data_IF_621063185778
#
_entry.id   IF_621063185778
#
_cell.length_a   1.000
_cell.length_b   1.000
_cell.length_c   1.000
_cell.angle_alpha   90.00
_cell.angle_beta   90.00
_cell.angle_gamma   90.00
#
_symmetry.space_group_name_H-M   'P 1'
#
loop_
_entity.id
_entity.type
_entity.pdbx_description
1 polymer ?
#
# COMPACT_ATOMS: atom_id res chain seq x y z
N UNK A 1 23.90 29.77 28.84
CA UNK A 1 23.43 28.37 28.40
C UNK A 1 24.40 27.37 29.21
N UNK A 2 24.33 27.37 29.89
CA UNK A 2 24.93 26.15 31.08
C UNK A 2 25.47 25.17 30.32
N UNK A 3 26.32 24.24 30.78
CA UNK A 3 26.88 22.96 30.43
C UNK A 3 25.90 21.58 30.60
N UNK A 4 25.16 21.98 31.66
CA UNK A 4 23.76 20.98 31.80
C UNK A 4 22.86 21.19 30.33
N UNK A 5 22.50 22.51 30.06
CA UNK A 5 21.53 22.85 29.55
C UNK A 5 21.95 22.43 27.74
N UNK A 6 23.17 21.97 27.20
CA UNK A 6 23.64 21.75 26.28
C UNK A 6 23.94 20.40 26.02
N UNK A 7 24.08 19.35 27.66
CA UNK A 7 24.31 18.00 27.70
C UNK A 7 22.72 17.49 27.78
N UNK A 8 21.80 18.23 28.24
CA UNK A 8 20.21 18.14 27.84
C UNK A 8 19.99 18.04 27.05
N UNK A 9 20.37 18.88 26.08
CA UNK A 9 20.07 19.58 24.70
C UNK A 9 20.27 18.05 24.07
N UNK A 10 22.00 17.41 24.12
CA UNK A 10 22.15 16.03 23.18
C UNK A 10 21.46 15.12 23.59
N UNK A 11 21.24 15.08 24.58
CA UNK A 11 20.00 13.41 25.04
C UNK A 11 18.68 14.05 24.53
N UNK A 12 18.45 15.03 24.24
CA UNK A 12 16.86 14.98 23.82
C UNK A 12 16.75 15.05 22.27
N UNK A 13 18.18 15.59 21.69
CA UNK A 13 18.41 15.52 20.33
C UNK A 13 18.25 13.98 19.73
N UNK A 14 19.45 13.50 20.73
CA UNK A 14 19.68 11.41 20.64
C UNK A 14 18.03 10.92 20.44
N UNK A 15 17.23 11.21 21.70
CA UNK A 15 16.00 10.41 21.94
C UNK A 15 15.46 10.51 21.06
N UNK A 16 14.86 11.92 20.45
CA UNK A 16 14.28 12.60 19.06
C UNK A 16 14.55 12.03 17.39
N UNK A 17 15.85 11.85 17.77
CA UNK A 17 16.96 10.92 16.69
C UNK A 17 16.70 9.82 16.33
N UNK A 18 16.48 8.62 17.45
CA UNK A 18 16.25 7.26 17.96
C UNK A 18 14.54 7.30 17.78
N UNK A 19 13.84 8.08 18.18
CA UNK A 19 11.87 8.15 17.74
C UNK A 19 12.35 8.19 16.54
N UNK A 20 12.52 9.08 15.98
CA UNK A 20 12.37 9.39 14.73
C UNK A 20 13.41 8.55 13.45
N UNK A 21 13.81 7.30 13.58
CA UNK A 21 13.95 5.90 12.99
C UNK A 21 12.37 5.64 12.72
N UNK A 22 12.14 5.96 11.81
CA UNK A 22 11.22 5.06 10.83
C UNK A 22 11.37 3.49 10.75
N UNK A 23 10.69 2.90 11.45
CA UNK A 23 10.86 1.66 11.60
C UNK A 23 10.55 1.24 10.49
N UNK A 24 10.97 1.19 9.57
CA UNK A 24 10.56 0.55 8.07
C UNK A 24 10.70 -0.69 8.18
N UNK A 25 9.47 -1.47 8.17
CA UNK A 25 9.05 -2.81 8.51
C UNK A 25 9.43 -3.43 7.45
N UNK A 26 10.42 -3.52 6.78
CA UNK A 26 11.02 -5.37 5.99
C UNK A 26 11.14 -6.27 5.98
N UNK A 27 10.16 -7.10 5.68
CA UNK A 27 9.92 -8.36 6.36
C UNK A 27 9.61 -9.18 4.55
N UNK A 28 10.67 -10.25 4.90
CA UNK A 28 10.47 -11.64 3.75
C UNK A 28 9.21 -12.08 3.95
N UNK A 29 9.04 -12.26 2.74
CA UNK A 29 7.63 -12.96 2.55
C UNK A 29 8.28 -14.36 1.38
N UNK A 30 7.78 -16.10 1.53
CA UNK A 30 8.25 -17.19 0.99
C UNK A 30 7.15 -18.09 1.72
N UNK A 31 7.39 -18.79 0.91
CA UNK A 31 6.60 -20.30 1.01
C UNK A 31 6.25 -20.31 2.67
N UNK A 32 6.96 -20.21 3.61
CA UNK A 32 6.59 -20.22 4.97
C UNK A 32 6.04 -18.98 5.70
N UNK A 33 6.37 -17.87 5.19
CA UNK A 33 5.76 -16.45 5.62
C UNK A 33 4.67 -16.27 4.23
N UNK A 34 4.10 -16.51 3.50
CA UNK A 34 3.19 -15.92 2.64
C UNK A 34 2.85 -15.04 2.75
N UNK A 35 2.26 -14.20 3.24
CA UNK A 35 1.72 -13.53 3.88
C UNK A 35 2.00 -12.34 5.41
N UNK A 36 1.64 -10.98 5.10
CA UNK A 36 1.73 -10.39 6.31
C UNK A 36 0.21 -9.58 6.18
N UNK A 37 -0.01 -9.46 7.65
CA UNK A 37 -1.38 -8.55 8.00
C UNK A 37 -1.30 -7.22 8.59
N UNK A 38 -1.91 -6.37 7.98
CA UNK A 38 -1.90 -4.98 8.68
C UNK A 38 -3.67 -4.43 8.74
N UNK A 39 -3.79 -3.34 10.01
CA UNK A 39 -4.78 -3.23 10.17
C UNK A 39 -5.50 -2.39 9.15
N UNK A 40 -6.83 -2.55 8.87
CA UNK A 40 -7.65 -1.79 7.60
C UNK A 40 -7.31 -0.53 7.41
N UNK A 41 -7.04 -0.50 6.25
CA UNK A 41 -7.10 0.69 5.23
C UNK A 41 -8.25 2.17 5.60
N UNK A 42 -8.52 2.42 6.19
CA UNK A 42 -9.95 3.56 5.88
C UNK A 42 -9.75 4.79 5.32
N UNK A 43 -9.72 4.38 3.68
CA UNK A 43 -9.55 5.49 2.83
C UNK A 43 -10.55 6.29 2.69
N UNK A 44 -12.05 5.75 2.84
CA UNK A 44 -12.91 6.94 2.55
C UNK A 44 -13.00 7.23 1.05
N UNK A 45 -13.34 8.36 1.28
CA UNK A 45 -12.59 9.49 -0.13
C UNK A 45 -11.22 10.01 -0.38
N UNK A 46 -10.44 9.77 0.88
CA UNK A 46 -9.31 10.77 0.62
C UNK A 46 -8.31 9.50 1.34
N UNK A 47 -6.95 9.32 0.19
CA UNK A 47 -6.08 8.70 1.30
C UNK A 47 -4.83 7.81 0.16
N UNK A 48 -4.01 7.89 1.09
CA UNK A 48 -2.68 7.19 0.30
C UNK A 48 -2.27 5.37 0.99
N UNK A 49 -1.66 4.85 0.28
CA UNK A 49 -1.20 3.60 0.60
C UNK A 49 0.61 3.44 -0.02
N UNK A 50 1.41 3.52 0.29
CA UNK A 50 2.47 3.25 -0.05
C UNK A 50 2.98 1.62 0.37
N UNK A 51 3.98 1.33 -0.56
CA UNK A 51 4.75 -0.06 0.01
C UNK A 51 5.97 0.09 -1.22
N UNK A 52 7.14 -0.46 -0.91
CA UNK A 52 7.93 -1.00 -1.71
C UNK A 52 8.31 -2.39 -1.83
N UNK A 53 8.74 -2.91 -2.84
CA UNK A 53 8.47 -4.38 -3.30
C UNK A 53 9.86 -4.50 -4.19
N UNK A 54 10.47 -5.81 -4.23
CA UNK A 54 11.53 -6.12 -4.31
C UNK A 54 11.31 -7.78 -4.95
N UNK A 55 11.69 -8.44 -6.09
CA UNK A 55 11.21 -9.58 -6.49
C UNK A 55 11.98 -9.79 -7.68
N UNK A 56 12.14 -11.22 -8.49
CA UNK A 56 12.62 -11.35 -9.52
C UNK A 56 10.93 -12.55 -10.27
N UNK A 57 9.92 -12.36 -9.44
CA UNK A 57 8.90 -13.12 -9.86
C UNK A 57 7.89 -12.25 -10.70
N UNK A 58 7.94 -12.81 -12.12
CA UNK A 58 6.90 -11.96 -13.12
C UNK A 58 5.48 -11.63 -12.70
N UNK A 59 4.90 -12.38 -11.64
CA UNK A 59 3.72 -12.57 -11.44
C UNK A 59 3.46 -12.86 -9.98
N UNK A 60 2.63 -12.38 -9.36
CA UNK A 60 2.50 -12.86 -7.89
C UNK A 60 1.82 -11.21 -7.13
N UNK A 61 0.56 -11.48 -5.92
CA UNK A 61 0.01 -11.03 -5.23
C UNK A 61 0.97 -9.81 -4.31
N UNK A 62 0.74 -8.63 -4.91
CA UNK A 62 1.11 -7.62 -3.58
C UNK A 62 0.96 -6.95 -2.58
N UNK A 63 -0.82 -7.08 -3.00
CA UNK A 63 -1.26 -6.16 -1.93
C UNK A 63 -3.15 -6.57 -1.69
N UNK A 64 -3.78 -7.02 -1.06
CA UNK A 64 -5.03 -7.15 -1.46
C UNK A 64 -5.73 -6.58 0.17
N UNK A 65 -7.00 -5.99 -0.01
CA UNK A 65 -8.49 -5.42 1.47
C UNK A 65 -9.67 -5.01 0.02
N UNK A 66 -10.53 -5.67 0.87
CA UNK A 66 -11.84 -5.18 0.60
C UNK A 66 -12.85 -4.98 1.82
N UNK A 67 -14.12 -5.09 1.19
CA UNK A 67 -14.85 -4.37 2.26
C UNK A 67 -15.43 -5.51 3.17
N UNK A 68 -14.85 -6.41 3.34
CA UNK A 68 -15.62 -7.86 3.78
C UNK A 68 -16.15 -8.50 3.35
N UNK A 69 -15.86 -9.00 2.12
CA UNK A 69 -16.47 -10.38 1.21
C UNK A 69 -17.62 -9.83 0.00
N UNK A 70 -17.97 -8.46 0.05
CA UNK A 70 -19.00 -7.79 0.06
C UNK A 70 -18.75 -7.53 -1.83
N UNK A 71 -18.33 -6.21 -2.25
CA UNK A 71 -18.15 -5.96 -3.35
C UNK A 71 -16.96 -5.20 -4.14
N UNK A 72 -16.56 -4.57 -2.34
CA UNK A 72 -15.62 -2.98 -2.81
C UNK A 72 -14.27 -3.77 -2.63
N UNK A 73 -13.05 -3.93 -3.31
CA UNK A 73 -11.80 -3.91 -3.19
C UNK A 73 -10.55 -3.33 -3.63
N UNK A 74 -9.54 -3.35 -3.24
CA UNK A 74 -8.29 -3.11 -4.24
C UNK A 74 -7.05 -3.87 -3.86
N UNK A 75 -6.95 -4.63 -5.41
CA UNK A 75 -5.93 -6.02 -5.65
C UNK A 75 -4.61 -5.43 -6.26
N UNK A 76 -3.77 -5.40 -5.62
CA UNK A 76 -2.31 -5.08 -6.56
C UNK A 76 -1.86 -5.80 -6.84
N UNK A 77 -1.52 -6.30 -7.92
CA UNK A 77 0.00 -7.43 -8.30
C UNK A 77 0.54 -7.14 -9.35
N UNK A 78 1.81 -8.02 -9.75
CA UNK A 78 2.19 -7.88 -10.87
C UNK A 78 1.70 -9.03 -12.18
N UNK A 79 1.78 -8.79 -13.09
CA UNK A 79 0.92 -9.71 -14.50
C UNK A 79 2.38 -9.49 -15.60
N UNK A 80 3.22 -10.68 -15.40
CA UNK A 80 4.21 -10.36 -15.96
C UNK A 80 5.35 -9.26 -16.45
N UNK A 81 5.82 -9.25 -14.89
CA UNK A 81 6.44 -8.15 -14.72
C UNK A 81 5.82 -6.38 -15.06
N UNK A 82 4.33 -6.10 -15.11
CA UNK A 82 4.17 -4.92 -15.20
C UNK A 82 3.00 -4.81 -13.70
N UNK A 83 2.86 -3.77 -12.90
CA UNK A 83 2.44 -3.42 -11.92
C UNK A 83 0.64 -3.40 -12.24
N UNK A 84 0.03 -3.92 -11.40
CA UNK A 84 -1.46 -3.79 -11.86
C UNK A 84 -2.44 -3.51 -10.80
N UNK A 85 -2.94 -2.51 -10.72
CA UNK A 85 -4.10 -2.28 -9.77
C UNK A 85 -5.73 -2.69 -10.25
N UNK A 86 -6.58 -3.54 -9.73
CA UNK A 86 -7.53 -3.96 -10.04
C UNK A 86 -8.13 -3.30 -8.31
N UNK A 87 -9.69 -2.51 -8.65
CA UNK A 87 -10.36 -2.49 -7.36
C UNK A 87 -12.03 -2.00 -8.28
N UNK A 88 -12.36 -2.28 -7.10
CA UNK A 88 -13.93 -1.90 -7.16
C UNK A 88 -14.40 -1.10 -6.19
N UNK A 89 -15.31 0.05 -6.12
CA UNK A 89 -15.92 0.93 -5.52
C UNK A 89 -17.53 1.56 -5.77
N UNK A 90 -18.27 0.04 -5.89
CA UNK A 90 -19.70 0.29 -6.23
C UNK A 90 -19.60 0.18 -7.70
N UNK A 91 -19.03 0.81 -8.83
CA UNK A 91 -19.54 1.54 -10.17
C UNK A 91 -19.42 0.22 -10.70
N UNK A 92 -18.57 -1.13 -10.59
CA UNK A 92 -17.66 -1.87 -11.13
C UNK A 92 -16.35 -1.96 -11.11
N UNK A 93 -15.93 -3.29 -11.42
CA UNK A 93 -14.02 -3.30 -11.76
C UNK A 93 -13.47 -2.57 -12.37
N UNK A 94 -12.70 -1.78 -11.94
CA UNK A 94 -11.61 -0.83 -12.86
C UNK A 94 -10.38 -1.52 -12.71
N UNK A 95 -9.20 -1.36 -14.02
CA UNK A 95 -8.32 -1.61 -14.23
C UNK A 95 -7.20 -0.46 -13.97
N UNK A 96 -5.53 -0.60 -13.55
CA UNK A 96 -4.59 0.69 -13.94
C UNK A 96 -3.11 -0.50 -14.06
N UNK A 97 -2.84 -0.04 -15.23
CA UNK A 97 -1.55 -1.04 -15.13
C UNK A 97 -0.55 -0.12 -15.48
N UNK A 98 0.82 0.07 -14.64
CA UNK A 98 1.86 1.17 -15.03
C UNK A 98 3.16 0.35 -14.92
N UNK A 99 4.19 0.59 -16.03
CA UNK A 99 5.40 -0.47 -15.45
C UNK A 99 5.55 -1.20 -16.53
N UNK A 100 6.74 -1.83 -16.70
CA UNK A 100 7.39 -3.15 -17.00
C UNK A 100 8.58 -3.67 -16.33
N UNK A 101 8.73 -5.05 -16.36
CA UNK A 101 9.75 -5.45 -15.70
C UNK A 101 10.26 -5.01 -14.57
N UNK A 102 9.28 -4.87 -13.77
CA UNK A 102 9.78 -4.39 -12.63
C UNK A 102 9.62 -5.67 -11.01
N UNK A 103 10.20 -7.08 -11.78
CA UNK A 103 11.00 -8.00 -11.51
C UNK A 103 12.23 -8.37 -11.67
N UNK A 104 12.89 -7.24 -11.53
CA UNK A 104 14.25 -6.94 -12.36
C UNK A 104 15.39 -7.69 -11.03
N UNK A 105 14.94 -7.62 -9.67
CA UNK A 105 15.61 -7.68 -8.65
C UNK A 105 16.11 -6.62 -7.77
N UNK A 106 15.02 -5.26 -8.14
CA UNK A 106 15.60 -3.48 -7.62
C UNK A 106 14.56 -3.54 -6.60
N UNK A 107 14.44 -2.60 -5.61
CA UNK A 107 13.55 -1.85 -4.48
C UNK A 107 12.16 -0.68 -5.90
N UNK A 108 11.34 -1.30 -6.09
CA UNK A 108 10.21 0.07 -6.76
C UNK A 108 9.87 0.45 -5.26
N UNK A 109 9.28 1.65 -5.69
CA UNK A 109 8.22 2.34 -4.77
C UNK A 109 6.79 2.30 -5.44
N UNK A 110 5.76 1.58 -4.84
CA UNK A 110 4.25 1.54 -5.45
C UNK A 110 3.60 2.97 -3.64
N UNK A 111 2.96 3.40 -5.05
CA UNK A 111 1.63 4.35 -4.21
C UNK A 111 0.42 4.52 -4.66
N UNK A 112 -0.47 4.07 -4.10
CA UNK A 112 -1.98 3.84 -4.63
C UNK A 112 -2.26 5.24 -3.58
N UNK A 113 -3.26 6.17 -4.38
CA UNK A 113 -3.51 7.12 -4.01
C UNK A 113 -5.24 7.37 -4.51
N UNK A 114 -6.15 7.76 -3.34
CA UNK A 114 -7.43 8.03 -4.01
C UNK A 114 -7.56 9.79 -3.68
N UNK A 115 -7.65 10.50 -4.34
CA UNK A 115 -8.64 11.90 -4.46
C UNK A 115 -10.23 12.10 -4.73
N UNK A 116 -11.13 11.89 -4.24
CA UNK A 116 -12.54 11.71 -4.28
C UNK A 116 -12.67 10.75 -5.23
N UNK A 117 -13.18 10.86 -6.24
CA UNK A 117 -13.36 10.08 -7.60
C UNK A 117 -12.14 9.22 -8.51
N UNK A 118 -10.86 9.77 -8.36
CA UNK A 118 -9.91 9.68 -9.22
C UNK A 118 -9.03 8.58 -7.92
N UNK A 119 -8.18 7.64 -8.59
CA UNK A 119 -7.80 6.78 -8.51
C UNK A 119 -6.57 6.66 -9.15
N UNK A 120 -5.35 6.90 -8.18
CA UNK A 120 -4.09 7.14 -9.05
C UNK A 120 -2.87 5.81 -8.40
N UNK A 121 -2.41 5.52 -9.14
CA UNK A 121 -1.31 4.18 -9.27
C UNK A 121 -0.49 4.71 -9.83
N UNK A 122 0.84 4.92 -8.69
CA UNK A 122 2.55 5.57 -9.37
C UNK A 122 3.47 4.25 -8.79
N UNK A 123 4.27 4.04 -9.95
CA UNK A 123 5.47 3.09 -9.60
C UNK A 123 6.51 4.08 -9.59
N UNK A 124 7.61 4.43 -9.10
CA UNK A 124 9.03 4.96 -9.20
C UNK A 124 8.84 6.24 -10.18
N UNK A 125 7.73 6.98 -9.45
CA UNK A 125 7.43 8.25 -10.18
C UNK A 125 6.11 8.36 -11.31
N UNK A 126 6.23 7.05 -12.05
CA UNK A 126 5.24 7.08 -13.23
C UNK A 126 4.25 6.77 -12.62
N UNK A 127 3.04 7.82 -12.92
CA UNK A 127 2.09 7.75 -12.52
C UNK A 127 1.08 7.29 -13.20
N UNK A 128 -0.43 6.55 -13.30
CA UNK A 128 -1.97 6.27 -14.03
C UNK A 128 -2.90 6.32 -13.18
N UNK A 129 -3.99 7.18 -13.86
CA UNK A 129 -5.31 7.16 -12.93
C UNK A 129 -6.03 6.83 -13.73
N UNK A 130 -7.30 6.35 -12.69
CA UNK A 130 -8.95 6.57 -13.62
C UNK A 130 -10.07 6.98 -12.05
N UNK A 131 -10.73 7.70 -13.01
CA UNK A 131 -11.72 7.78 -12.06
C UNK A 131 -13.42 7.17 -12.37
N UNK A 132 -13.77 7.30 -11.06
CA UNK A 132 -14.61 5.97 -10.67
C UNK A 132 -15.77 6.77 -10.94
N UNK A 133 -16.84 6.07 -11.41
CA UNK A 133 -18.16 6.69 -11.72
C UNK A 133 -18.95 5.57 -11.00
N UNK A 134 -20.29 6.87 -10.45
CA UNK A 134 -21.32 6.05 -9.81
C UNK A 134 -21.93 7.05 -8.68
N UNK A 135 -23.14 6.61 -8.11
CA UNK A 135 -23.48 6.76 -7.20
C UNK A 135 -22.80 7.33 -5.87
N UNK A 136 -21.99 5.95 -5.82
CA UNK A 136 -21.42 5.42 -4.08
C UNK A 136 -20.60 4.84 -4.53
N UNK A 137 -19.05 5.48 -4.39
CA UNK A 137 -17.97 4.75 -3.98
C UNK A 137 -16.64 4.86 -3.14
N UNK A 138 -17.12 5.35 -1.68
CA UNK A 138 -16.49 4.95 -0.64
C UNK A 138 -16.37 4.18 -0.32
N UNK A 139 -15.12 3.87 -0.17
CA UNK A 139 -14.73 2.40 0.47
C UNK A 139 -14.08 2.74 1.98
N UNK A 140 -14.59 1.56 2.58
CA UNK A 140 -14.13 1.56 4.04
C UNK A 140 -15.55 2.21 5.02
N UNK A 141 -16.57 2.67 4.42
CA UNK A 141 -17.68 3.15 4.57
C UNK A 141 -18.43 2.31 5.91
N UNK A 142 -18.05 0.82 6.18
CA UNK A 142 -18.89 -0.19 7.06
C UNK A 142 -17.50 -0.64 7.73
N UNK A 143 -17.98 -0.81 9.00
CA UNK A 143 -16.83 -1.55 9.87
C UNK A 143 -16.92 -2.58 9.94
N UNK A 144 -17.05 -3.30 8.82
CA UNK A 144 -16.46 -5.01 8.03
C UNK A 144 -15.80 -4.87 7.43
N UNK A 145 -15.09 -3.78 6.51
CA UNK A 145 -13.23 -3.81 6.29
C UNK A 145 -12.78 -4.88 6.73
N UNK A 146 -11.82 -5.76 5.97
CA UNK A 146 -11.21 -6.38 6.33
C UNK A 146 -9.96 -5.82 6.42
N UNK A 147 -8.72 -6.59 6.75
CA UNK A 147 -7.63 -5.80 6.82
C UNK A 147 -6.45 -5.96 5.72
N UNK A 148 -5.95 -5.05 5.55
CA UNK A 148 -4.76 -5.36 4.83
C UNK A 148 -3.63 -6.34 4.87
N UNK A 149 -3.72 -7.18 3.50
CA UNK A 149 -3.13 -8.10 3.18
C UNK A 149 -1.93 -7.99 2.12
N UNK A 150 -0.54 -8.47 2.39
CA UNK A 150 0.63 -8.08 1.45
C UNK A 150 0.98 -9.33 1.03
N UNK A 151 1.77 -9.28 -0.28
CA UNK A 151 2.12 -10.68 -0.24
C UNK A 151 1.29 -12.41 -0.70
N UNK A 152 0.06 -12.49 -0.21
CA UNK A 152 -1.00 -13.46 0.00
C UNK A 152 -2.04 -12.85 0.93
N UNK A 153 -2.53 -14.24 0.71
CA UNK A 153 -4.22 -13.99 1.48
C UNK A 153 -4.21 -14.95 2.66
N UNK A 154 -4.34 -14.95 3.60
CA UNK A 154 -5.08 -16.51 4.79
C UNK A 154 -5.47 -17.22 4.22
N UNK A 155 -5.50 -18.77 4.10
CA UNK A 155 -5.97 -19.73 3.71
C UNK A 155 -7.53 -19.71 4.69
N UNK A 156 -8.59 -20.16 3.73
CA UNK A 156 -9.54 -20.15 4.30
C UNK A 156 -10.14 -20.87 4.46
#
# INVERSE_FOLDING_TARGET
>A
MSSEDVTTMRYILFCLLSLSFNRNLAFVLDKQNPYSQFRKWNVGLNGTLELEFKTDQPNGLLLYTDDGGTYDFFELKLVNGALRLRYNLGGGAQIITVGNNLNDGHWHKVQIARRDELTSLTIDGNTQNKTSRGKEFVFGKFNLNSDVFVGGIPPS
#
